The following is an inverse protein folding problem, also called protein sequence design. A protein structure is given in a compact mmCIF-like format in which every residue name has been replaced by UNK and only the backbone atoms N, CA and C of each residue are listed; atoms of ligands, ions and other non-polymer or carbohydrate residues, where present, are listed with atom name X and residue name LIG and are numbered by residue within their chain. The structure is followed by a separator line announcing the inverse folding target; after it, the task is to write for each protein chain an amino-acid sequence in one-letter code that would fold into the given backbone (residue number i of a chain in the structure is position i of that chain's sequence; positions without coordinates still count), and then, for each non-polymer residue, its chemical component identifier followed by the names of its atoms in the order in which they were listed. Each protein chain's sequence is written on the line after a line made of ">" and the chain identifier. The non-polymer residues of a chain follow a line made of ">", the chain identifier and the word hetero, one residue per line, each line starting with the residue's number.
data_IF_631365650487
#
_entry.id   IF_631365650487
#
_cell.length_a   1.000
_cell.length_b   1.000
_cell.length_c   1.000
_cell.angle_alpha   90.00
_cell.angle_beta   90.00
_cell.angle_gamma   90.00
#
_symmetry.space_group_name_H-M   'P 1'
#
loop_
_entity.id
_entity.type
_entity.pdbx_description
1 polymer ?
#
# COMPACT_ATOMS: atom_id res chain seq x y z
N UNK A 1 19.60 7.37 2.05
CA UNK A 1 18.48 7.83 2.44
C UNK A 1 19.28 8.30 3.82
N UNK A 2 19.09 9.42 4.52
CA UNK A 2 19.48 10.32 5.76
C UNK A 2 18.05 9.83 6.79
N UNK A 3 18.64 9.92 7.93
CA UNK A 3 17.51 9.39 9.19
C UNK A 3 16.53 10.55 9.37
N UNK A 4 16.61 12.00 8.57
CA UNK A 4 15.54 12.44 8.41
C UNK A 4 14.65 12.13 7.47
N UNK A 5 14.86 12.03 6.29
CA UNK A 5 14.33 11.44 5.19
C UNK A 5 13.48 9.62 5.50
N UNK A 6 14.42 9.10 6.31
CA UNK A 6 13.49 7.73 6.75
C UNK A 6 12.03 8.24 7.40
N UNK A 7 11.97 9.09 8.70
CA UNK A 7 11.56 9.89 10.04
C UNK A 7 10.45 9.92 8.73
N UNK A 8 10.55 11.34 7.75
CA UNK A 8 9.28 11.43 7.56
C UNK A 8 8.85 10.41 6.21
N UNK A 9 9.28 9.14 5.92
CA UNK A 9 8.80 8.43 5.15
C UNK A 9 8.09 7.37 5.87
N UNK A 10 8.37 7.54 7.25
CA UNK A 10 7.31 6.90 7.95
C UNK A 10 6.53 7.16 8.08
N UNK A 11 6.44 8.49 8.79
CA UNK A 11 5.47 9.73 9.18
C UNK A 11 4.50 9.25 8.10
N UNK A 12 4.70 9.60 6.54
CA UNK A 12 3.95 9.68 5.59
C UNK A 12 3.34 8.24 5.50
N UNK A 13 3.83 7.09 5.14
CA UNK A 13 3.41 5.88 5.70
C UNK A 13 2.63 6.16 6.67
N UNK A 14 2.67 5.84 7.93
CA UNK A 14 1.98 5.68 8.97
C UNK A 14 0.31 6.76 8.95
N UNK A 15 1.03 8.12 8.43
CA UNK A 15 -0.19 9.17 8.29
C UNK A 15 -1.42 8.51 7.58
N UNK A 16 -0.96 7.69 6.48
CA UNK A 16 -1.73 7.21 5.31
C UNK A 16 -2.70 5.97 5.91
N UNK A 17 -1.71 4.95 6.11
CA UNK A 17 -2.17 3.73 6.80
C UNK A 17 -3.57 4.10 8.37
N UNK A 18 -3.37 5.10 9.09
CA UNK A 18 -4.15 5.34 9.99
C UNK A 18 -4.97 6.01 9.69
N UNK A 19 -5.08 6.66 8.72
CA UNK A 19 -6.15 7.93 7.88
C UNK A 19 -7.10 6.69 7.00
N UNK A 20 -6.52 5.75 6.54
CA UNK A 20 -7.01 4.79 5.80
C UNK A 20 -8.02 3.65 6.67
N UNK A 21 -7.75 3.59 7.75
CA UNK A 21 -8.28 2.68 9.05
C UNK A 21 -9.59 3.39 9.81
N UNK A 22 -8.95 5.08 9.66
CA UNK A 22 -10.09 5.46 10.45
C UNK A 22 -11.39 5.80 9.14
N UNK A 23 -11.25 6.18 8.22
CA UNK A 23 -12.03 5.99 6.69
C UNK A 23 -12.69 4.79 6.44
N UNK A 24 -12.22 3.87 6.98
CA UNK A 24 -12.78 2.63 6.66
C UNK A 24 -14.15 2.17 7.61
N UNK A 25 -14.47 3.17 8.71
CA UNK A 25 -15.23 2.92 9.92
C UNK A 25 -16.67 3.51 9.12
N UNK A 26 -17.74 3.08 9.68
CA UNK A 26 -19.13 3.18 9.25
C UNK A 26 -19.83 4.44 8.80
N UNK A 27 -19.05 5.34 9.25
CA UNK A 27 -19.39 6.99 9.21
C UNK A 27 -18.62 7.66 8.06
N UNK A 28 -17.96 6.86 7.56
CA UNK A 28 -17.13 7.08 6.21
C UNK A 28 -17.57 6.50 5.05
N UNK A 29 -18.69 5.40 4.76
CA UNK A 29 -18.97 4.69 3.69
C UNK A 29 -19.39 5.71 2.92
N UNK A 30 -18.94 5.47 1.61
CA UNK A 30 -19.42 6.17 0.22
C UNK A 30 -20.74 5.29 -0.11
N UNK A 31 -20.56 3.55 0.12
CA UNK A 31 -22.18 3.14 -0.11
C UNK A 31 -22.04 1.78 0.49
N UNK A 32 -22.38 0.76 0.35
CA UNK A 32 -22.55 -0.39 0.85
C UNK A 32 -21.75 -1.45 0.95
N UNK A 33 -20.55 -1.02 0.04
CA UNK A 33 -19.35 -2.09 -0.78
C UNK A 33 -18.20 -1.21 -0.49
N UNK A 34 -18.07 0.37 -1.04
CA UNK A 34 -16.83 0.84 -0.64
C UNK A 34 -16.85 2.02 0.07
N UNK A 35 -15.72 2.38 0.58
CA UNK A 35 -15.08 3.22 1.87
C UNK A 35 -14.54 4.00 1.50
N UNK A 36 -13.88 5.42 1.74
CA UNK A 36 -12.97 6.39 1.68
C UNK A 36 -11.72 5.82 2.63
N UNK A 37 -11.55 4.47 3.21
CA UNK A 37 -10.13 3.80 3.24
C UNK A 37 -10.12 2.94 2.42
N UNK A 38 -10.84 1.72 1.21
CA UNK A 38 -10.23 1.56 0.45
C UNK A 38 -9.97 2.36 -0.74
N UNK A 39 -10.39 3.75 -0.84
CA UNK A 39 -9.77 4.64 -1.93
C UNK A 39 -8.14 4.83 -1.53
N UNK A 40 -8.18 5.46 -0.15
CA UNK A 40 -7.08 5.95 0.08
C UNK A 40 -6.11 4.44 0.65
N UNK A 41 -6.04 3.66 0.72
CA UNK A 41 -5.06 2.22 1.17
C UNK A 41 -4.14 2.17 0.37
N UNK A 42 -4.56 2.12 -1.61
CA UNK A 42 -3.93 1.94 -2.44
C UNK A 42 -2.37 3.04 -2.39
N UNK A 43 -2.48 4.38 -1.97
CA UNK A 43 -1.36 5.32 -2.08
C UNK A 43 -0.24 4.93 -1.46
N UNK A 44 -0.44 3.87 -0.33
CA UNK A 44 0.83 3.15 0.59
C UNK A 44 1.21 2.31 -0.52
N UNK A 45 1.44 1.89 -1.75
CA UNK A 45 1.71 1.62 -2.82
C UNK A 45 2.64 2.84 -3.50
N UNK A 46 1.77 3.79 -3.44
CA UNK A 46 2.58 4.85 -4.45
C UNK A 46 3.88 5.20 -3.45
N UNK A 47 3.59 5.07 -2.52
CA UNK A 47 4.95 5.84 -1.51
C UNK A 47 6.33 4.60 -1.32
N UNK A 48 5.68 3.17 -1.35
CA UNK A 48 6.18 2.33 -1.49
C UNK A 48 7.95 2.08 -3.01
N UNK A 49 6.71 2.07 -3.87
CA UNK A 49 7.44 2.48 -5.01
C UNK A 49 8.23 3.59 -5.46
N UNK A 50 8.00 4.49 -4.80
CA UNK A 50 8.41 5.88 -4.94
C UNK A 50 10.18 5.51 -3.99
N UNK A 51 9.95 5.23 -2.64
CA UNK A 51 10.87 4.64 -2.29
C UNK A 51 11.47 3.85 -2.82
N UNK A 52 11.34 2.18 -3.54
CA UNK A 52 11.90 1.83 -3.65
C UNK A 52 12.80 2.28 -5.07
N UNK A 53 12.14 2.69 -5.69
CA UNK A 53 12.61 3.45 -7.34
C UNK A 53 14.16 4.55 -6.82
N UNK A 54 14.15 5.05 -5.56
CA UNK A 54 14.63 5.99 -5.22
C UNK A 54 16.02 5.63 -4.53
N UNK A 55 15.44 4.96 -3.44
CA UNK A 55 17.00 4.51 -2.36
C UNK A 55 17.02 3.09 -2.39
N UNK A 56 16.17 1.93 -3.26
CA UNK A 56 16.13 0.86 -3.33
C UNK A 56 15.18 -0.15 -2.57
N UNK A 57 15.26 -1.29 -2.54
CA UNK A 57 14.58 -2.38 -1.87
C UNK A 57 14.69 -2.07 -0.38
N UNK A 58 15.81 -2.30 0.33
CA UNK A 58 16.23 -2.66 1.59
C UNK A 58 15.72 -1.55 2.41
N UNK A 59 15.65 -0.01 1.26
CA UNK A 59 14.85 1.07 2.25
C UNK A 59 13.58 1.28 2.21
N UNK A 60 13.06 0.50 1.45
CA UNK A 60 11.27 0.85 1.27
C UNK A 60 10.79 -0.64 2.51
N UNK A 61 11.64 -1.26 2.09
CA UNK A 61 11.32 -2.25 3.22
C UNK A 61 11.16 -2.14 4.95
N UNK A 62 12.25 -1.26 5.00
CA UNK A 62 12.11 -0.69 6.57
C UNK A 62 11.41 0.59 6.85
N UNK A 63 11.19 1.23 5.54
CA UNK A 63 9.94 2.14 6.42
C UNK A 63 8.79 1.44 5.92
N UNK A 64 7.95 0.04 5.07
CA UNK A 64 7.03 -0.42 5.79
C UNK A 64 6.96 -0.89 6.60
N UNK A 65 7.63 -1.86 7.50
CA UNK A 65 7.69 -2.72 8.28
C UNK A 65 7.50 -1.52 9.71
N UNK A 66 8.36 -0.82 9.94
CA UNK A 66 7.95 0.77 10.80
C UNK A 66 6.95 0.87 10.85
N UNK A 67 6.31 1.57 9.53
CA UNK A 67 5.34 2.13 9.30
C UNK A 67 4.03 1.36 9.46
N UNK A 68 3.79 0.24 9.48
CA UNK A 68 3.33 -1.25 9.90
C UNK A 68 2.90 -1.26 11.57
N UNK A 69 4.15 -1.62 12.01
CA UNK A 69 4.39 -1.15 13.25
C UNK A 69 3.63 0.30 13.93
N UNK A 70 3.41 1.07 13.71
CA UNK A 70 2.91 1.96 14.22
C UNK A 70 1.61 2.07 14.32
N UNK A 71 1.16 1.82 12.80
CA UNK A 71 -0.31 1.41 12.72
C UNK A 71 -1.07 0.86 13.03
N UNK A 72 -0.27 -0.46 13.33
CA UNK A 72 -0.97 -1.31 14.23
C UNK A 72 -1.40 -0.99 15.90
N UNK A 73 -0.24 -0.51 16.38
CA UNK A 73 -0.47 0.22 17.71
C UNK A 73 -0.92 1.37 17.43
N UNK A 74 -1.27 2.01 16.57
CA UNK A 74 -2.52 2.81 16.73
C UNK A 74 -3.98 2.51 16.10
N UNK A 75 -3.99 1.26 15.79
CA UNK A 75 -5.44 1.04 15.62
C UNK A 75 -5.68 0.16 16.58
N UNK A 76 -4.80 -0.74 17.57
CA UNK A 76 -5.04 -1.65 18.70
C UNK A 76 -5.87 -1.13 19.33
N UNK A 77 -6.27 -0.49 19.35
CA UNK A 77 -7.48 -0.11 20.80
C UNK A 77 -8.95 0.04 19.49
N UNK A 78 -9.11 -0.08 18.48
CA UNK A 78 -10.66 0.01 17.75
C UNK A 78 -10.99 -1.42 16.79
N UNK A 79 -9.90 -2.11 16.75
CA UNK A 79 -10.36 -2.80 15.87
C UNK A 79 -10.47 -4.22 16.42
N UNK A 80 -11.35 -5.51 15.62
CA UNK A 80 -11.58 -6.78 16.03
C UNK A 80 -10.39 -7.28 15.91
N UNK A 81 -9.77 -8.79 16.68
CA UNK A 81 -8.52 -8.73 16.51
C UNK A 81 -8.31 -10.03 15.69
N UNK A 82 -9.25 -10.52 15.30
CA UNK A 82 -9.66 -10.86 13.63
C UNK A 82 -9.10 -10.30 12.45
N UNK A 83 -9.81 -9.26 12.40
CA UNK A 83 -9.61 -8.18 11.16
C UNK A 83 -8.11 -7.00 11.16
N UNK A 84 -7.78 -7.38 12.57
CA UNK A 84 -6.55 -6.55 12.67
C UNK A 84 -5.16 -7.83 12.16
N UNK A 85 -5.50 -9.07 12.68
CA UNK A 85 -4.25 -9.79 11.88
C UNK A 85 -4.35 -9.65 10.47
N UNK A 86 -5.74 -10.21 9.89
CA UNK A 86 -6.42 -9.97 8.52
C UNK A 86 -5.48 -9.27 7.61
N UNK A 87 -5.84 -7.72 8.22
CA UNK A 87 -5.04 -7.03 7.24
C UNK A 87 -3.65 -6.91 7.69
N UNK A 88 -3.19 -7.03 8.91
CA UNK A 88 -1.49 -7.00 9.19
C UNK A 88 -0.88 -8.04 8.59
N UNK A 89 -1.51 -9.10 8.15
CA UNK A 89 -0.79 -10.03 7.33
C UNK A 89 -0.84 -9.93 5.66
N UNK A 90 -1.97 -8.93 5.77
CA UNK A 90 -2.60 -9.21 4.14
C UNK A 90 -1.70 -7.72 3.48
N UNK A 91 -1.32 -6.66 4.81
CA UNK A 91 -0.75 -5.52 4.00
C UNK A 91 0.87 -5.92 3.75
N UNK A 92 1.64 -6.74 5.07
CA UNK A 92 3.21 -6.95 5.30
C UNK A 92 3.23 -7.77 3.74
N UNK A 93 2.20 -8.79 3.79
CA UNK A 93 2.61 -10.07 1.98
C UNK A 93 2.46 -9.20 1.08
N UNK A 94 1.45 -8.16 0.94
CA UNK A 94 1.22 -7.38 -0.23
C UNK A 94 2.57 -5.90 -0.42
N UNK A 95 2.49 -5.20 0.37
CA UNK A 95 4.05 -4.45 0.16
C UNK A 95 5.46 -5.09 0.12
N UNK A 96 5.92 -6.22 0.47
CA UNK A 96 6.66 -6.73 0.30
C UNK A 96 6.66 -7.51 -0.89
N UNK A 97 5.06 -8.18 -1.01
CA UNK A 97 5.47 -8.71 -2.86
C UNK A 97 5.77 -7.14 -3.64
N UNK A 98 5.46 -6.80 -3.54
CA UNK A 98 5.39 -4.77 -4.35
C UNK A 98 6.98 -4.74 -4.28
N UNK A 99 7.58 -4.73 -3.34
CA UNK A 99 8.92 -4.15 -3.81
C UNK A 99 9.74 -4.99 -4.33
N UNK A 100 9.17 -6.54 -4.22
CA UNK A 100 9.97 -7.79 -4.75
C UNK A 100 9.60 -7.54 -6.46
N UNK A 101 8.61 -7.44 -6.83
CA UNK A 101 8.02 -7.41 -8.52
C UNK A 101 8.91 -5.94 -8.94
N UNK A 102 8.48 -4.59 -7.67
CA UNK A 102 8.91 -3.80 -8.42
C UNK A 102 10.50 -3.52 -8.93
N UNK A 103 11.41 -4.21 -7.49
CA UNK A 103 12.77 -3.88 -7.89
C UNK A 103 13.16 -4.89 -9.05
N UNK A 104 12.44 -6.37 -9.24
CA UNK A 104 13.05 -6.71 -10.08
C UNK A 104 12.55 -6.36 -12.04
N UNK A 105 11.38 -5.34 -12.13
CA UNK A 105 11.12 -4.81 -12.79
C UNK A 105 11.50 -3.15 -13.44
N UNK A 106 12.43 -2.74 -11.91
CA UNK A 106 12.67 -1.59 -12.37
C UNK A 106 13.62 -0.82 -13.09
N UNK A 107 14.71 -1.91 -13.96
CA UNK A 107 15.18 -1.33 -14.72
C UNK A 107 14.61 -1.74 -16.35
N UNK A 108 13.05 -1.81 -16.65
CA UNK A 108 12.33 -1.79 -17.66
C UNK A 108 11.86 -0.66 -17.55
N UNK A 109 10.86 0.06 -18.87
CA UNK A 109 9.85 0.95 -18.69
C UNK A 109 9.64 1.17 -17.46
N UNK A 110 9.19 3.05 -17.33
CA UNK A 110 9.08 3.73 -16.41
C UNK A 110 7.97 2.76 -15.18
N UNK A 111 6.69 2.63 -15.76
CA UNK A 111 5.22 2.32 -15.23
C UNK A 111 5.46 1.02 -15.14
N UNK A 112 6.23 0.32 -16.24
CA UNK A 112 6.06 -1.64 -15.92
C UNK A 112 6.22 -1.63 -14.46
N UNK A 113 6.74 -1.24 -13.85
CA UNK A 113 7.41 -1.52 -12.39
C UNK A 113 6.18 -0.99 -11.29
N UNK A 114 6.12 -0.04 -10.85
CA UNK A 114 4.95 0.34 -10.39
C UNK A 114 3.26 0.20 -10.71
N UNK A 115 3.06 -0.78 -12.38
CA UNK A 115 1.85 -1.34 -12.59
C UNK A 115 1.68 -2.43 -12.14
N UNK A 116 2.69 -3.22 -12.16
CA UNK A 116 2.80 -4.65 -12.43
C UNK A 116 2.73 -5.07 -10.92
N UNK A 117 3.72 -4.17 -10.42
CA UNK A 117 4.11 -4.37 -8.86
C UNK A 117 2.72 -4.05 -7.78
N UNK A 118 1.72 -3.28 -8.15
CA UNK A 118 1.36 -2.17 -7.68
C UNK A 118 -0.40 -3.63 -7.99
N UNK A 119 -0.38 -4.13 -9.18
CA UNK A 119 -1.55 -4.83 -9.06
C UNK A 119 -1.75 -6.51 -8.98
N UNK A 120 -0.24 -6.92 -8.58
CA UNK A 120 0.12 -7.90 -8.25
C UNK A 120 -0.18 -8.22 -6.75
N UNK A 121 0.56 -7.09 -5.93
CA UNK A 121 0.18 -6.85 -4.75
C UNK A 121 -1.39 -6.19 -4.52
N UNK A 122 -1.91 -5.32 -4.96
CA UNK A 122 -3.30 -4.88 -4.17
C UNK A 122 -4.76 -6.43 -4.24
N UNK A 123 -3.94 -7.69 -5.77
CA UNK A 123 -4.98 -8.64 -5.59
C UNK A 123 -4.41 -9.53 -4.58
N UNK A 124 -2.99 -10.08 -3.91
CA UNK A 124 -3.06 -10.74 -2.83
C UNK A 124 -3.00 -10.18 -1.95
N UNK A 125 -3.28 -8.68 -1.07
CA UNK A 125 -3.79 -7.99 -0.12
C UNK A 125 -5.42 -7.96 0.00
N UNK A 126 -6.23 -7.96 -1.60
CA UNK A 126 -7.39 -8.17 -0.95
C UNK A 126 -7.70 -9.56 -0.89
N UNK A 127 -7.47 -10.44 -1.12
CA UNK A 127 -7.95 -11.75 -1.26
C UNK A 127 -7.57 -12.02 -0.18
N UNK A 128 -5.82 -12.15 0.33
CA UNK A 128 -6.12 -12.80 2.03
C UNK A 128 -6.42 -12.12 3.01
N UNK A 129 -6.82 -10.64 3.40
CA UNK A 129 -7.24 -9.83 4.06
C UNK A 129 -8.92 -10.64 4.07
N UNK A 130 -9.42 -10.72 2.76
CA UNK A 130 -11.14 -11.07 2.88
C UNK A 130 -10.79 -12.71 3.42
N UNK A 131 -9.92 -13.31 2.64
CA UNK A 131 -9.95 -14.78 2.93
C UNK A 131 -9.65 -15.02 4.57
N UNK A 132 -8.98 -14.64 5.30
CA UNK A 132 -8.25 -14.90 6.39
C UNK A 132 -9.59 -13.80 7.79
N UNK A 133 -9.75 -12.45 6.91
CA UNK A 133 -11.43 -12.00 7.97
C UNK A 133 -12.08 -12.71 8.41
N UNK A 134 -12.88 -13.62 6.60
CA UNK A 134 -14.34 -14.18 6.34
C UNK A 134 -14.00 -15.90 6.52
N UNK A 135 -12.75 -16.46 6.43
CA UNK A 135 -12.91 -17.68 6.91
C UNK A 135 -13.87 -18.26 7.61
N UNK A 136 -14.31 -19.20 7.10
CA UNK A 136 -15.46 -19.93 8.46
C UNK A 136 -16.92 -19.27 8.39
N UNK A 137 -17.26 -17.65 8.36
CA UNK A 137 -18.30 -17.60 8.15
C UNK A 137 -19.21 -17.54 6.87
N UNK A 138 -20.25 -17.29 7.11
CA UNK A 138 -21.39 -17.08 5.84
C UNK A 138 -20.94 -15.81 5.15
N UNK A 139 -20.17 -14.72 5.31
CA UNK A 139 -20.29 -13.49 4.24
C UNK A 139 -19.72 -14.32 2.71
N UNK A 140 -20.49 -13.84 2.10
CA UNK A 140 -19.73 -14.19 0.60
C UNK A 140 -18.71 -13.37 0.04
N UNK A 141 -17.53 -13.87 1.14
CA UNK A 141 -16.20 -12.88 0.73
C UNK A 141 -15.52 -12.69 -0.83
N UNK A 142 -15.49 -13.98 -1.59
CA UNK A 142 -15.03 -13.45 -2.92
C UNK A 142 -15.61 -13.01 -3.95
N UNK A 143 -16.84 -12.45 -3.12
CA UNK A 143 -17.73 -11.48 -4.34
C UNK A 143 -17.69 -9.90 -3.98
N UNK A 144 -17.27 -9.76 -2.47
CA UNK A 144 -16.54 -8.87 -1.56
C UNK A 144 -15.18 -8.36 -2.40
N UNK A 145 -14.79 -9.51 -2.31
CA UNK A 145 -12.68 -9.50 -2.87
C UNK A 145 -12.92 -8.70 -4.01
N UNK A 146 -13.57 -9.63 -4.90
CA UNK A 146 -13.52 -9.09 -6.45
C UNK A 146 -14.49 -7.84 -6.83
N UNK A 147 -15.16 -7.01 -5.82
CA UNK A 147 -15.60 -5.78 -5.95
C UNK A 147 -14.44 -4.74 -5.79
N UNK A 148 -14.07 -5.21 -3.97
CA UNK A 148 -12.46 -4.19 -3.91
C UNK A 148 -11.12 -4.40 -4.48
N UNK A 149 -10.79 -5.22 -5.05
CA UNK A 149 -10.08 -5.57 -6.36
C UNK A 149 -10.20 -4.88 -7.10
N UNK A 150 -11.27 -4.84 -7.82
CA UNK A 150 -11.57 -3.77 -8.76
C UNK A 150 -11.37 -2.36 -9.11
N UNK A 151 -11.70 -1.76 -7.72
CA UNK A 151 -11.50 -0.87 -7.14
C UNK A 151 -10.04 -0.10 -6.88
N UNK A 152 -9.10 -1.07 -6.32
CA UNK A 152 -7.99 -1.17 -6.15
C UNK A 152 -7.05 -0.70 -7.36
N UNK A 153 -7.68 -1.59 -8.67
CA UNK A 153 -6.75 -1.78 -10.03
C UNK A 153 -6.43 -0.53 -9.96
N UNK A 154 -7.93 -0.06 -10.74
CA UNK A 154 -8.11 0.86 -11.09
C UNK A 154 -7.82 2.37 -10.26
N UNK A 155 -7.04 2.36 -8.90
CA UNK A 155 -7.07 2.75 -8.11
C UNK A 155 -5.35 3.00 -8.55
N UNK A 156 -4.87 2.12 -8.58
CA UNK A 156 -3.16 2.01 -9.05
C UNK A 156 -3.03 2.31 -10.34
N UNK A 157 -4.07 2.44 -10.84
CA UNK A 157 -3.72 2.95 -12.54
C UNK A 157 -3.47 4.24 -12.70
N UNK A 158 -4.61 5.01 -11.54
CA UNK A 158 -4.74 6.22 -11.69
C UNK A 158 -3.34 7.13 -10.56
N UNK A 159 -2.80 6.32 -10.12
CA UNK A 159 -1.90 6.64 -9.29
C UNK A 159 -0.17 6.45 -9.95
N UNK A 160 -0.21 6.04 -11.51
CA UNK A 160 0.88 5.72 -12.40
C UNK A 160 1.06 7.44 -12.99
N UNK A 161 0.25 7.82 -13.01
CA UNK A 161 0.11 9.29 -13.08
C UNK A 161 1.12 10.53 -11.90
N UNK A 162 0.50 10.07 -10.63
CA UNK A 162 1.37 11.10 -9.51
C UNK A 162 2.43 10.33 -9.22
N UNK A 163 2.73 9.33 -9.37
CA UNK A 163 4.23 8.35 -9.44
C UNK A 163 5.24 8.98 -10.55
N UNK A 164 4.81 9.30 -12.16
CA UNK A 164 5.51 9.41 -13.12
C UNK A 164 6.18 11.16 -12.34
N UNK A 165 4.70 11.96 -11.89
CA UNK A 165 4.64 13.18 -11.87
C UNK A 165 6.09 13.33 -10.41
N UNK A 166 6.05 12.81 -9.31
CA UNK A 166 6.44 12.74 -8.26
C UNK A 166 8.25 11.97 -8.47
N UNK A 167 8.39 11.20 -9.74
CA UNK A 167 9.69 11.09 -10.10
C UNK A 167 10.49 11.86 -10.89
N UNK A 168 9.55 12.95 -11.71
CA UNK A 168 10.44 13.72 -11.98
C UNK A 168 10.95 15.28 -11.07
N UNK A 169 10.37 15.12 -10.16
CA UNK A 169 10.68 16.48 -9.18
C UNK A 169 11.77 15.60 -7.63
N UNK A 170 11.88 14.05 -7.52
CA UNK A 170 12.62 13.51 -7.13
C UNK A 170 13.83 12.45 -7.64
N UNK A 171 13.84 13.44 -8.67
CA UNK A 171 15.46 13.64 -8.54
C UNK A 171 16.01 12.79 -10.13
N UNK A 172 16.69 13.50 -11.35
CA UNK A 172 18.10 12.94 -11.54
C UNK A 172 19.08 12.79 -10.65
N UNK A 173 20.17 11.50 -10.37
CA UNK A 173 20.87 11.41 -9.80
C UNK A 173 21.93 12.71 -9.97
N UNK A 174 22.42 12.99 -8.85
CA UNK A 174 23.62 13.97 -8.50
C UNK A 174 24.87 13.75 -9.28
N UNK A 175 25.07 12.33 -10.10
CA UNK A 175 26.26 12.17 -10.40
C UNK A 175 26.23 12.20 -11.89
N UNK A 176 25.96 13.33 -12.29
CA UNK A 176 26.06 13.48 -14.15
C UNK A 176 26.09 14.71 -14.41
N UNK A 177 26.95 15.24 -13.11
CA UNK A 177 27.76 16.66 -13.81
C UNK A 177 29.02 16.82 -12.85
N UNK A 178 29.81 16.17 -12.96
CA UNK A 178 31.01 16.33 -12.74
C UNK A 178 32.25 16.07 -14.29
#
# INVERSE_FOLDING_TARGET
>A
MTINQTLLAVAIMGLIIVSSNILVQPQFHINAWLTWGAITYPICFLVTDLLNRRFGPARARRVVSIGFIFAVLASYVVADSRIAIASGVAFLTAQLLDILVFDKLRYKSWWKAPFIAGWLAAIIDTFLFFGVAFVGTDVPWVTLATGDVGIKLVINAMLLAPFRILMWNLGRPRSAQA
#
